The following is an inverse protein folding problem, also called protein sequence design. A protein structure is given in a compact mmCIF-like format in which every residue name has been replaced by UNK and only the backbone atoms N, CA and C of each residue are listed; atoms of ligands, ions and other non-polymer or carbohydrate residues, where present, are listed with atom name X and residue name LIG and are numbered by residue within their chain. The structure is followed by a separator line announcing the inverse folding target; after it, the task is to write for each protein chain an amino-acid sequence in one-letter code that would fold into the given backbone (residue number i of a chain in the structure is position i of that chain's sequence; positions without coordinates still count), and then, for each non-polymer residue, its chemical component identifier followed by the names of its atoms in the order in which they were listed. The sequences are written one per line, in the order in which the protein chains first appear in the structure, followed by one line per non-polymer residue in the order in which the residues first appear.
data_IF_955568789412
#
_entry.id   IF_955568789412
#
_cell.length_a   1.000
_cell.length_b   1.000
_cell.length_c   1.000
_cell.angle_alpha   90.00
_cell.angle_beta   90.00
_cell.angle_gamma   90.00
#
_symmetry.space_group_name_H-M   'P 1'
#
loop_
_entity.id
_entity.type
_entity.pdbx_description
1 polymer ?
#
# COMPACT_ATOMS: atom_id res chain seq x y z
N UNK A 1 -0.64 14.11 14.54
CA UNK A 1 -1.30 13.97 14.98
C UNK A 1 -1.39 13.34 15.02
N UNK A 2 -1.11 13.47 14.92
CA UNK A 2 -1.12 13.50 14.71
C UNK A 2 -1.78 12.66 15.30
N UNK A 3 -1.71 12.97 15.13
CA UNK A 3 -2.55 12.23 15.50
C UNK A 3 -2.64 11.37 16.33
N UNK A 4 -3.46 11.56 16.99
CA UNK A 4 -3.81 10.05 17.35
C UNK A 4 -3.69 8.85 16.92
N UNK A 5 -3.48 8.66 15.43
CA UNK A 5 -3.38 7.49 14.78
C UNK A 5 -1.77 6.79 15.48
N UNK A 6 -2.20 5.37 15.57
CA UNK A 6 -1.13 5.02 16.08
C UNK A 6 -0.57 3.77 14.67
N UNK A 7 0.62 4.07 14.03
CA UNK A 7 1.35 3.50 13.21
C UNK A 7 2.00 2.78 12.73
N UNK A 8 2.59 2.06 14.13
CA UNK A 8 3.58 0.79 14.19
C UNK A 8 2.94 -0.12 15.78
N UNK A 9 3.97 -0.99 15.96
CA UNK A 9 3.35 -2.11 17.04
C UNK A 9 4.91 -2.34 17.52
N UNK A 10 4.98 -2.13 18.90
CA UNK A 10 6.31 -2.36 19.55
C UNK A 10 6.10 -3.90 20.07
N UNK A 11 6.91 -4.87 20.54
CA UNK A 11 6.67 -5.86 21.22
C UNK A 11 6.46 -5.34 22.77
N UNK A 12 5.55 -5.85 23.50
CA UNK A 12 5.05 -5.54 24.59
C UNK A 12 6.03 -6.46 25.57
N UNK A 13 7.06 -7.26 24.88
CA UNK A 13 7.48 -8.17 25.95
C UNK A 13 8.64 -9.30 25.37
N UNK A 14 9.47 -9.75 26.19
CA UNK A 14 10.70 -10.37 25.44
C UNK A 14 9.98 -11.48 24.30
N UNK A 15 10.72 -12.51 23.31
CA UNK A 15 10.32 -13.61 23.05
C UNK A 15 11.25 -13.68 21.69
N UNK A 16 10.78 -15.20 20.96
CA UNK A 16 10.93 -15.25 19.50
C UNK A 16 10.05 -15.21 18.72
N UNK A 17 10.38 -14.63 17.44
CA UNK A 17 9.13 -14.43 16.41
C UNK A 17 8.94 -15.71 15.24
N UNK A 18 7.78 -15.95 15.13
CA UNK A 18 7.15 -16.87 14.66
C UNK A 18 6.13 -16.58 14.10
N UNK A 19 6.29 -17.01 12.56
CA UNK A 19 4.94 -16.57 11.71
C UNK A 19 3.86 -17.72 11.56
N UNK A 20 3.16 -17.14 11.09
CA UNK A 20 1.77 -18.24 10.55
C UNK A 20 1.22 -17.70 9.68
N UNK A 21 1.94 -18.29 7.94
CA UNK A 21 0.70 -17.95 6.74
C UNK A 21 1.89 -17.28 5.89
N UNK A 22 3.46 -17.17 6.49
CA UNK A 22 4.18 -16.02 5.86
C UNK A 22 4.28 -15.88 4.00
N UNK A 23 3.42 -14.82 4.34
CA UNK A 23 4.03 -14.46 2.90
C UNK A 23 4.36 -13.15 2.25
N UNK A 24 5.85 -12.95 2.06
CA UNK A 24 6.58 -11.29 2.47
C UNK A 24 6.97 -11.26 0.73
N UNK A 25 7.47 -9.94 0.88
CA UNK A 25 8.39 -9.86 -0.49
C UNK A 25 9.22 -8.84 -0.24
N UNK A 26 10.77 -8.99 -0.41
CA UNK A 26 11.27 -7.47 -0.09
C UNK A 26 11.59 -6.83 -1.54
N UNK A 27 11.47 -5.09 -1.47
CA UNK A 27 11.52 -4.62 -2.23
C UNK A 27 13.23 -3.80 -2.48
N UNK A 28 13.32 -3.14 -3.31
CA UNK A 28 14.59 -2.83 -3.90
C UNK A 28 15.11 -1.83 -2.20
N UNK A 29 14.51 -1.33 -1.61
CA UNK A 29 14.95 -0.66 -0.03
C UNK A 29 15.67 -1.77 0.78
N UNK A 30 15.18 -2.79 0.62
CA UNK A 30 15.03 -3.53 1.67
C UNK A 30 14.63 -4.16 2.37
N UNK A 31 13.54 -3.52 2.65
CA UNK A 31 12.15 -3.48 3.43
C UNK A 31 11.17 -4.80 3.12
N UNK A 32 11.19 -5.21 3.90
CA UNK A 32 10.20 -6.33 3.86
C UNK A 32 8.63 -6.23 4.17
N UNK A 33 7.57 -6.79 2.92
CA UNK A 33 6.40 -6.24 2.95
C UNK A 33 5.70 -7.16 3.38
N UNK A 34 4.55 -7.45 3.75
CA UNK A 34 3.32 -8.52 4.06
C UNK A 34 2.70 -7.98 2.28
N UNK A 35 2.64 -9.68 2.41
CA UNK A 35 2.01 -9.70 0.47
C UNK A 35 0.64 -10.58 0.95
N UNK A 36 0.67 -11.07 2.14
CA UNK A 36 -1.04 -11.78 2.21
C UNK A 36 -1.53 -11.49 2.84
N UNK A 37 -2.77 -12.06 3.33
CA UNK A 37 -3.78 -11.34 4.11
C UNK A 37 -4.29 -12.28 5.28
N UNK A 38 -3.09 -13.02 5.06
CA UNK A 38 -3.75 -13.90 6.86
C UNK A 38 -2.57 -14.52 7.36
N UNK A 39 -1.44 -13.48 7.29
CA UNK A 39 -0.14 -13.79 7.78
C UNK A 39 -0.12 -13.29 9.34
N UNK A 40 0.14 -13.91 10.23
CA UNK A 40 0.53 -13.63 11.41
C UNK A 40 1.61 -13.56 12.37
N UNK A 41 1.97 -12.69 13.19
CA UNK A 41 3.54 -12.67 13.54
C UNK A 41 3.14 -13.22 15.13
N UNK A 42 3.43 -14.25 15.57
CA UNK A 42 3.31 -14.72 16.77
C UNK A 42 4.78 -14.42 17.78
N UNK A 43 4.86 -13.99 19.29
CA UNK A 43 5.71 -14.31 20.25
C UNK A 43 5.65 -15.46 20.60
N UNK A 44 7.17 -16.04 20.87
CA UNK A 44 7.33 -17.10 21.52
C UNK A 44 7.88 -16.69 22.83
N UNK A 45 7.90 -17.19 23.87
CA UNK A 45 8.83 -17.49 25.09
C UNK A 45 10.00 -19.06 24.90
N UNK A 46 10.89 -18.84 25.89
CA UNK A 46 11.57 -19.76 26.06
C UNK A 46 11.03 -21.22 26.63
N UNK A 47 10.28 -20.98 26.39
CA UNK A 47 8.96 -22.28 26.94
C UNK A 47 8.28 -22.53 25.49
N UNK A 48 8.19 -22.07 24.53
CA UNK A 48 7.79 -22.16 23.49
C UNK A 48 5.88 -22.31 23.66
N UNK A 49 5.65 -21.62 24.49
CA UNK A 49 4.45 -21.19 24.70
C UNK A 49 3.96 -19.43 23.89
N UNK A 50 3.15 -19.23 23.06
CA UNK A 50 3.08 -18.04 22.52
C UNK A 50 2.03 -16.98 23.58
N UNK A 51 3.27 -15.84 23.15
CA UNK A 51 2.69 -14.71 25.00
C UNK A 51 2.14 -13.65 24.01
N UNK A 52 1.96 -13.83 22.50
CA UNK A 52 1.20 -12.63 21.50
C UNK A 52 1.13 -13.13 20.12
N UNK A 53 0.15 -12.60 20.08
CA UNK A 53 -0.30 -12.92 18.65
C UNK A 53 -0.69 -11.69 17.43
N UNK A 54 -0.27 -10.99 16.82
CA UNK A 54 -0.72 -10.27 16.05
C UNK A 54 -1.46 -10.68 14.19
N UNK A 55 -2.69 -10.55 13.90
CA UNK A 55 -2.30 -10.46 12.25
C UNK A 55 -1.62 -9.16 11.41
N UNK A 56 -1.33 -9.64 10.46
CA UNK A 56 -0.85 -8.95 9.49
C UNK A 56 -1.44 -8.31 8.76
N UNK A 57 -1.76 -6.87 8.52
CA UNK A 57 -2.21 -6.53 6.81
C UNK A 57 -1.51 -6.56 6.06
N UNK A 58 -2.38 -6.82 4.52
CA UNK A 58 -1.74 -6.53 3.19
C UNK A 58 -0.73 -5.47 3.30
N UNK A 59 0.49 -5.23 2.81
CA UNK A 59 1.30 -4.09 3.11
C UNK A 59 2.40 -3.34 4.05
N UNK A 60 1.67 -4.13 5.34
CA UNK A 60 2.80 -4.12 6.21
C UNK A 60 3.86 -4.14 5.87
N UNK A 61 4.87 -3.34 6.46
CA UNK A 61 6.14 -3.26 6.58
C UNK A 61 6.71 -3.92 8.17
N UNK A 62 7.74 -4.83 7.67
CA UNK A 62 8.29 -5.39 8.96
C UNK A 62 9.43 -5.03 9.34
N UNK A 63 9.66 -5.21 10.53
CA UNK A 63 10.76 -4.78 10.88
C UNK A 63 12.02 -5.97 11.49
N UNK A 64 10.71 -7.10 11.87
CA UNK A 64 11.91 -8.29 12.32
C UNK A 64 11.75 -9.52 11.47
N UNK A 65 12.69 -10.84 11.55
CA UNK A 65 12.73 -11.99 10.95
C UNK A 65 11.87 -13.47 11.65
N UNK A 66 11.64 -14.47 10.93
CA UNK A 66 11.71 -15.62 12.10
C UNK A 66 13.03 -15.61 12.68
N UNK A 67 12.06 -16.30 13.76
CA UNK A 67 13.21 -16.34 14.51
C UNK A 67 14.00 -15.70 15.66
N UNK A 68 13.91 -14.29 15.24
CA UNK A 68 14.12 -13.10 15.90
C UNK A 68 14.29 -12.86 16.89
N UNK A 69 15.33 -12.49 17.81
CA UNK A 69 14.57 -12.35 19.50
C UNK A 69 14.62 -11.25 19.56
N UNK A 70 13.30 -10.97 19.88
CA UNK A 70 12.96 -9.55 20.68
C UNK A 70 12.85 -9.01 21.99
N UNK A 71 13.21 -7.87 22.30
CA UNK A 71 12.84 -7.32 23.39
C UNK A 71 11.67 -6.16 24.13
N UNK A 72 11.40 -6.30 24.59
CA UNK A 72 10.44 -5.52 25.28
C UNK A 72 10.26 -4.12 24.95
N UNK A 73 9.52 -2.99 23.74
CA UNK A 73 9.74 -1.93 23.22
C UNK A 73 10.74 -1.92 21.79
N UNK A 74 10.80 -3.20 21.47
CA UNK A 74 11.29 -3.21 20.09
C UNK A 74 10.53 -3.15 19.03
N UNK A 75 10.77 -2.55 17.70
CA UNK A 75 9.60 -2.13 16.75
C UNK A 75 9.20 -3.85 16.04
N UNK A 76 8.13 -4.10 15.88
CA UNK A 76 7.68 -5.34 15.27
C UNK A 76 7.08 -4.75 13.43
N UNK A 77 6.38 -3.91 13.73
CA UNK A 77 6.04 -3.73 12.23
C UNK A 77 5.57 -2.64 12.01
N UNK A 78 5.10 -1.96 11.12
CA UNK A 78 4.22 -0.56 10.94
C UNK A 78 3.12 -0.41 9.63
N UNK A 79 2.50 0.70 9.70
CA UNK A 79 1.93 0.43 8.66
C UNK A 79 1.52 1.86 8.53
N UNK A 80 0.43 2.12 7.32
CA UNK A 80 0.13 3.46 7.44
C UNK A 80 -1.73 3.38 7.47
N UNK A 81 -1.76 4.46 8.19
CA UNK A 81 -3.09 4.31 8.63
C UNK A 81 -4.27 4.60 8.03
N UNK A 82 -3.91 5.31 6.66
CA UNK A 82 -4.71 5.98 5.91
C UNK A 82 -5.00 5.39 4.61
N UNK A 83 -4.01 4.82 3.91
CA UNK A 83 -4.38 4.35 2.78
C UNK A 83 -3.64 2.71 2.89
N UNK A 84 -4.13 2.06 2.08
CA UNK A 84 -3.39 0.39 1.75
C UNK A 84 -2.89 0.81 1.01
N UNK A 85 -1.44 0.10 0.27
CA UNK A 85 -1.09 0.60 -0.94
C UNK A 85 -1.21 -0.82 -1.56
N UNK A 86 -0.90 -0.64 -2.81
CA UNK A 86 -0.95 -1.63 -4.23
C UNK A 86 0.22 -2.33 -4.78
N UNK A 87 0.83 -3.28 -3.84
CA UNK A 87 2.21 -3.73 -4.14
C UNK A 87 2.36 -4.13 -5.36
N UNK A 88 3.49 -4.21 -6.46
CA UNK A 88 3.61 -4.76 -7.20
C UNK A 88 4.62 -6.00 -6.95
N UNK A 89 4.14 -7.27 -7.57
CA UNK A 89 4.77 -8.63 -7.53
C UNK A 89 6.30 -8.67 -8.07
N UNK A 90 6.04 -7.88 -9.23
CA UNK A 90 7.05 -8.28 -10.61
C UNK A 90 7.78 -7.06 -11.10
N UNK A 91 8.45 -6.73 -11.50
CA UNK A 91 8.74 -5.69 -11.99
C UNK A 91 8.44 -5.66 -13.83
N UNK A 92 8.57 -4.55 -14.49
CA UNK A 92 8.15 -4.11 -15.61
C UNK A 92 7.68 -2.05 -15.53
N UNK A 93 7.30 -2.16 -17.21
CA UNK A 93 7.04 -0.80 -17.58
C UNK A 93 5.63 -0.49 -16.82
N UNK A 94 5.27 0.16 -16.17
CA UNK A 94 3.49 1.24 -15.71
C UNK A 94 3.10 1.68 -17.20
N UNK A 95 2.05 0.77 -17.30
CA UNK A 95 1.53 1.61 -18.84
C UNK A 95 -0.02 1.96 -18.20
N UNK A 96 -0.71 3.19 -18.31
CA UNK A 96 -2.08 3.43 -17.88
C UNK A 96 -3.27 3.14 -18.69
N UNK A 97 -3.88 2.74 -18.52
CA UNK A 97 -4.90 2.00 -19.62
C UNK A 97 -6.14 3.04 -19.31
N UNK A 98 -6.85 3.46 -19.72
CA UNK A 98 -8.00 4.31 -19.34
C UNK A 98 -7.72 5.17 -18.38
N UNK A 99 -6.65 6.20 -17.81
CA UNK A 99 -7.00 6.81 -16.69
C UNK A 99 -6.20 8.13 -17.81
N UNK A 100 -7.74 8.51 -17.95
CA UNK A 100 -7.82 9.87 -18.83
C UNK A 100 -7.66 11.04 -18.18
N UNK A 101 -7.03 12.00 -18.07
CA UNK A 101 -7.00 12.80 -17.52
C UNK A 101 -8.00 13.78 -17.71
N UNK A 102 -8.53 14.36 -16.62
CA UNK A 102 -9.75 15.29 -16.86
C UNK A 102 -11.24 14.23 -16.74
N UNK A 103 -11.21 13.10 -16.92
CA UNK A 103 -12.57 11.81 -17.28
C UNK A 103 -12.12 11.44 -16.10
N UNK A 104 -10.65 10.43 -15.88
CA UNK A 104 -11.11 9.28 -14.93
C UNK A 104 -9.99 9.70 -13.66
N UNK A 105 -8.92 10.56 -14.11
CA UNK A 105 -8.00 11.41 -13.13
C UNK A 105 -7.63 13.03 -12.87
N UNK A 106 -7.71 13.14 -11.76
CA UNK A 106 -7.47 14.74 -11.27
C UNK A 106 -6.16 14.81 -10.58
N UNK A 107 -5.58 16.03 -11.22
CA UNK A 107 -4.16 16.43 -10.15
C UNK A 107 -4.23 16.86 -9.32
N UNK A 108 -4.08 16.91 -8.17
CA UNK A 108 -3.92 18.06 -7.14
C UNK A 108 -2.70 18.30 -6.40
N UNK A 109 -2.93 19.64 -6.96
CA UNK A 109 -1.11 19.82 -6.24
C UNK A 109 -1.25 20.47 -4.83
N UNK A 110 -0.70 20.18 -4.07
CA UNK A 110 -0.37 21.14 -2.62
C UNK A 110 0.51 22.43 -2.50
N UNK A 111 -0.34 23.11 -1.99
CA UNK A 111 -0.12 24.66 -2.47
C UNK A 111 1.36 24.94 -1.44
N UNK A 112 1.39 23.90 -0.30
CA UNK A 112 2.29 24.26 0.77
C UNK A 112 3.74 23.56 0.05
N UNK A 113 3.67 22.64 -0.32
CA UNK A 113 4.96 21.62 -0.77
C UNK A 113 5.08 21.79 -1.80
N UNK A 114 4.41 22.00 -2.82
CA UNK A 114 4.34 21.95 -4.37
C UNK A 114 4.11 20.45 -5.11
N UNK A 115 4.27 19.63 -4.35
CA UNK A 115 3.83 17.94 -4.71
C UNK A 115 2.33 18.33 -5.39
N UNK A 116 2.41 17.47 -6.59
CA UNK A 116 0.80 16.77 -7.16
C UNK A 116 1.10 15.40 -6.92
N UNK A 117 -0.44 15.35 -6.88
CA UNK A 117 -0.65 13.71 -6.83
C UNK A 117 -1.80 13.34 -7.99
N UNK A 118 -1.90 12.21 -8.54
CA UNK A 118 -3.02 12.04 -9.22
C UNK A 118 -4.13 10.53 -8.59
N UNK A 119 -5.13 11.71 -9.01
CA UNK A 119 -6.09 10.83 -7.74
C UNK A 119 -7.57 10.18 -9.26
N UNK A 120 -7.41 8.55 -8.73
CA UNK A 120 -8.80 8.47 -9.95
C UNK A 120 -9.89 9.16 -9.51
N UNK A 121 -10.59 9.33 -10.28
CA UNK A 121 -12.24 9.86 -9.98
C UNK A 121 -13.39 9.29 -10.61
N UNK A 122 -14.43 9.32 -10.66
CA UNK A 122 -15.16 8.43 -11.19
C UNK A 122 -15.76 8.58 -12.39
N UNK A 123 -14.96 8.48 -13.00
CA UNK A 123 -14.92 8.41 -15.06
C UNK A 123 -16.76 8.06 -14.96
N UNK A 124 -17.41 7.36 -14.63
CA UNK A 124 -18.47 6.93 -15.07
C UNK A 124 -19.81 8.50 -15.00
N UNK A 125 -19.17 9.05 -14.76
CA UNK A 125 -20.03 10.28 -14.72
C UNK A 125 -19.95 10.99 -15.83
N UNK A 126 -18.86 10.87 -16.22
CA UNK A 126 -18.55 11.81 -17.66
C UNK A 126 -18.98 11.41 -18.73
N UNK A 127 -19.42 12.16 -19.97
CA UNK A 127 -20.27 11.45 -21.03
C UNK A 127 -19.54 10.56 -21.82
N UNK A 128 -18.11 10.53 -21.66
CA UNK A 128 -17.52 9.17 -22.61
C UNK A 128 -16.90 8.43 -21.86
N UNK A 129 -17.37 8.44 -20.51
CA UNK A 129 -16.46 7.49 -19.65
C UNK A 129 -16.67 6.37 -19.01
N UNK A 130 -18.16 5.79 -19.69
CA UNK A 130 -18.59 4.64 -19.16
C UNK A 130 -18.26 3.40 -19.66
N UNK A 131 -17.59 3.79 -20.61
CA UNK A 131 -17.33 2.27 -21.46
C UNK A 131 -15.35 2.13 -20.72
N UNK A 132 -14.57 3.00 -19.97
CA UNK A 132 -13.21 2.94 -19.50
C UNK A 132 -13.18 2.02 -18.68
N UNK A 133 -12.25 1.04 -18.39
CA UNK A 133 -12.00 0.21 -17.49
C UNK A 133 -10.51 0.81 -17.02
N UNK A 134 -10.20 2.10 -16.26
CA UNK A 134 -8.94 2.58 -15.56
C UNK A 134 -8.40 1.51 -14.78
N UNK A 135 -7.40 1.70 -15.29
CA UNK A 135 -5.44 0.26 -14.45
C UNK A 135 -4.58 0.49 -15.04
N UNK A 136 -3.60 -0.26 -13.89
CA UNK A 136 -1.95 0.42 -14.33
C UNK A 136 -2.25 -1.39 -14.99
N UNK A 137 -0.72 -0.90 -15.85
CA UNK A 137 -0.54 -2.59 -16.31
C UNK A 137 0.89 -2.18 -16.31
N UNK A 138 1.88 -3.56 -16.35
CA UNK A 138 2.95 -3.86 -16.60
C UNK A 138 3.64 -4.23 -18.02
N UNK A 139 4.23 -3.85 -18.70
CA UNK A 139 4.87 -4.44 -20.00
C UNK A 139 6.29 -4.59 -19.79
N UNK A 140 6.49 -5.43 -20.77
CA UNK A 140 8.47 -5.70 -20.45
C UNK A 140 9.08 -5.17 -21.88
N UNK A 141 10.24 -4.83 -22.16
CA UNK A 141 11.03 -4.00 -22.93
C UNK A 141 10.71 -4.34 -24.15
N UNK A 142 9.75 -5.54 -24.66
CA UNK A 142 9.16 -5.69 -25.46
C UNK A 142 7.48 -5.25 -26.10
N UNK A 143 7.11 -4.73 -24.69
CA UNK A 143 5.67 -4.33 -24.81
C UNK A 143 4.70 -5.53 -24.69
N UNK A 144 4.96 -6.02 -24.31
CA UNK A 144 4.36 -7.58 -24.16
C UNK A 144 3.87 -7.71 -22.41
N UNK A 145 2.90 -7.83 -22.01
CA UNK A 145 2.11 -7.77 -20.82
C UNK A 145 3.44 -8.73 -20.06
N UNK A 146 3.83 -8.53 -18.59
CA UNK A 146 4.10 -9.12 -17.46
C UNK A 146 3.27 -10.20 -16.98
N UNK A 147 3.38 -11.33 -17.01
CA UNK A 147 2.80 -11.98 -16.70
C UNK A 147 3.06 -12.79 -14.82
N UNK A 148 1.81 -13.36 -14.05
CA UNK A 148 2.02 -13.93 -12.74
C UNK A 148 2.40 -15.28 -12.97
N UNK A 149 2.78 -15.39 -12.10
CA UNK A 149 3.01 -17.01 -11.77
C UNK A 149 2.35 -18.18 -12.01
N UNK A 150 0.78 -17.80 -11.99
CA UNK A 150 -0.21 -18.52 -12.92
C UNK A 150 -0.12 -18.03 -14.40
N UNK A 151 0.59 -17.37 -15.18
CA UNK A 151 0.77 -16.94 -16.64
C UNK A 151 -0.71 -15.91 -17.24
N UNK A 152 -1.13 -15.25 -15.78
CA UNK A 152 -1.65 -14.51 -16.50
C UNK A 152 -1.38 -13.24 -16.25
N UNK A 153 -2.11 -12.17 -17.49
CA UNK A 153 -1.09 -10.80 -17.39
C UNK A 153 -1.60 -10.35 -15.87
N UNK A 154 -0.72 -9.19 -15.70
CA UNK A 154 -0.58 -8.49 -14.51
C UNK A 154 -1.48 -7.08 -14.30
N UNK A 155 -2.74 -7.08 -13.61
CA UNK A 155 -3.71 -5.87 -13.84
C UNK A 155 -3.57 -5.01 -12.52
N UNK A 156 -3.59 -3.93 -12.65
CA UNK A 156 -4.18 -3.44 -11.07
C UNK A 156 -5.29 -2.64 -11.44
N UNK A 157 -6.50 -3.08 -11.51
CA UNK A 157 -7.58 -1.96 -11.85
C UNK A 157 -7.69 -0.80 -10.53
N UNK A 158 -8.22 0.24 -11.41
CA UNK A 158 -7.94 1.66 -10.35
C UNK A 158 -9.29 1.79 -9.64
N UNK A 159 -9.27 1.91 -8.44
CA UNK A 159 -10.94 2.39 -8.18
C UNK A 159 -10.92 4.04 -7.41
N UNK A 160 -12.03 4.45 -7.61
CA UNK A 160 -12.74 5.36 -7.34
C UNK A 160 -11.97 6.00 -5.87
N UNK A 161 -11.11 7.30 -6.29
CA UNK A 161 -9.93 7.48 -4.88
C UNK A 161 -9.03 7.24 -4.83
N UNK A 162 -8.14 5.91 -5.83
CA UNK A 162 -7.41 5.70 -5.55
C UNK A 162 -5.79 6.70 -6.13
N UNK A 163 -5.06 6.88 -5.16
CA UNK A 163 -3.89 7.63 -5.44
C UNK A 163 -3.17 6.83 -6.26
N UNK A 164 -2.55 7.43 -7.48
CA UNK A 164 -1.66 6.92 -8.22
C UNK A 164 -0.09 7.35 -7.88
N UNK A 165 0.83 6.42 -7.76
CA UNK A 165 1.87 6.40 -7.08
C UNK A 165 3.29 6.53 -8.26
N UNK A 166 2.46 5.88 -9.35
CA UNK A 166 3.75 5.94 -10.14
C UNK A 166 3.19 6.86 -11.43
N UNK A 167 4.15 7.11 -12.24
CA UNK A 167 3.89 7.64 -13.83
C UNK A 167 3.68 6.71 -14.87
N UNK A 168 2.69 7.24 -15.79
CA UNK A 168 2.83 6.26 -16.93
C UNK A 168 4.00 6.76 -17.96
N UNK A 169 4.47 4.78 -17.92
CA UNK A 169 5.72 4.88 -18.50
C UNK A 169 7.42 4.61 -17.91
N UNK A 170 7.28 4.68 -16.32
CA UNK A 170 7.86 4.51 -15.47
C UNK A 170 8.35 2.97 -15.15
N UNK A 171 9.31 2.55 -14.54
CA UNK A 171 10.31 1.83 -14.47
C UNK A 171 9.09 1.11 -13.23
N UNK A 172 8.88 0.13 -12.84
CA UNK A 172 8.68 -0.38 -11.83
C UNK A 172 9.52 -1.83 -11.43
N UNK A 173 9.70 -1.32 -10.10
CA UNK A 173 10.32 -3.10 -9.73
C UNK A 173 9.36 -3.67 -8.59
N UNK A 174 9.55 -5.03 -8.40
CA UNK A 174 8.90 -5.84 -7.07
C UNK A 174 9.18 -5.07 -6.21
N UNK A 175 7.89 -4.56 -5.58
CA UNK A 175 7.84 -4.24 -4.41
C UNK A 175 7.69 -2.95 -4.19
N UNK A 176 7.52 -2.10 -5.68
CA UNK A 176 7.16 -0.48 -5.74
C UNK A 176 5.94 -0.69 -4.77
N UNK A 177 5.22 0.22 -4.80
CA UNK A 177 3.74 0.53 -4.58
C UNK A 177 3.51 1.37 -6.11
N UNK A 178 2.00 0.92 -6.13
CA UNK A 178 1.98 1.18 -7.64
C UNK A 178 0.83 2.48 -7.26
N UNK A 179 -0.12 2.06 -6.52
CA UNK A 179 -1.06 2.78 -5.78
C UNK A 179 -1.69 2.90 -4.34
N UNK A 180 -1.94 4.14 -4.23
CA UNK A 180 -2.71 3.65 -2.80
C UNK A 180 -4.27 3.68 -2.77
N UNK A 181 -4.83 3.53 -1.86
CA UNK A 181 -6.00 3.46 -1.62
C UNK A 181 -6.96 3.58 -0.46
N UNK A 182 -7.35 4.94 0.01
CA UNK A 182 -7.69 5.23 1.05
C UNK A 182 -8.27 3.83 1.91
N UNK A 183 -8.17 3.91 3.02
CA UNK A 183 -9.23 2.94 3.96
C UNK A 183 -9.88 3.74 4.70
N UNK A 184 -11.13 2.48 4.47
CA UNK A 184 -12.50 3.10 4.87
C UNK A 184 -12.57 3.91 6.14
N UNK A 185 -12.99 4.75 5.97
CA UNK A 185 -13.27 5.99 7.38
C UNK A 185 -12.20 6.70 7.26
N UNK A 186 -11.20 6.50 6.73
CA UNK A 186 -10.17 7.52 6.34
C UNK A 186 -10.06 8.66 5.29
N UNK A 187 -10.77 7.66 4.43
CA UNK A 187 -10.89 9.07 2.84
C UNK A 187 -12.29 10.15 3.34
N UNK A 188 -12.62 10.41 4.09
CA UNK A 188 -12.89 11.43 4.00
C UNK A 188 -11.96 12.79 5.00
N UNK A 189 -12.05 14.11 4.06
CA UNK A 189 -11.67 15.08 3.90
C UNK A 189 -10.40 15.02 4.39
N UNK A 190 -9.77 14.10 5.15
CA UNK A 190 -8.40 14.40 5.43
C UNK A 190 -6.95 13.86 3.98
N UNK A 191 -8.19 13.30 3.19
CA UNK A 191 -7.44 12.89 2.17
C UNK A 191 -7.44 14.05 0.95
N UNK A 192 -8.42 15.12 1.46
CA UNK A 192 -8.16 15.99 0.81
C UNK A 192 -7.15 17.05 0.78
N UNK A 193 -7.24 17.28 0.59
CA UNK A 193 -6.35 18.17 0.64
C UNK A 193 -5.16 17.96 1.24
N UNK A 194 -5.30 17.66 1.43
CA UNK A 194 -4.43 17.43 1.56
C UNK A 194 -4.34 17.20 2.11
N UNK A 195 -4.72 16.60 2.79
CA UNK A 195 -3.86 16.09 2.69
C UNK A 195 -3.69 16.31 3.60
N UNK A 196 -3.13 16.82 3.72
CA UNK A 196 -2.83 16.86 4.60
C UNK A 196 -3.19 17.56 5.21
N UNK A 197 -3.96 17.63 5.81
CA UNK A 197 -4.27 18.61 6.12
C UNK A 197 -4.98 17.92 7.10
N UNK A 198 -4.39 17.32 7.48
CA UNK A 198 -5.01 16.88 8.08
C UNK A 198 -5.09 16.87 8.92
N UNK A 199 -5.26 17.34 9.43
CA UNK A 199 -5.38 17.55 9.91
C UNK A 199 -6.74 18.23 10.70
N UNK A 200 -6.80 18.70 10.23
CA UNK A 200 -8.09 19.10 10.76
C UNK A 200 -9.25 18.93 10.17
N UNK A 201 -8.94 18.54 9.95
CA UNK A 201 -9.76 17.99 9.64
C UNK A 201 -10.31 17.10 10.70
N UNK A 202 -9.96 16.72 10.43
CA UNK A 202 -10.10 15.80 10.69
C UNK A 202 -10.17 15.64 12.21
N UNK A 203 -10.70 16.27 12.64
CA UNK A 203 -10.70 16.88 13.28
C UNK A 203 -11.90 16.22 14.27
N UNK A 204 -12.19 16.35 13.71
CA UNK A 204 -13.21 16.44 13.82
C UNK A 204 -13.92 15.37 14.28
N UNK A 205 -14.16 14.78 13.63
CA UNK A 205 -14.11 14.14 13.67
C UNK A 205 -14.00 13.21 13.93
#
# INVERSE_FOLDING_TARGET
AQGGQQSFLESSQDGKIEFENATTLKNASGDILVMGRNMKLRIMDEHGVERANHKLDYGTKLFVKKGSKVSRGDKLFEWDPYTLPIIAEKGGTAKYVDLVNGVAVREDTDDATGMTQKIVVDWRTAPKGNDLKPEIILVDKNGEPVRNDAGNPITYPMSVDAILSIEDGSEVKAGDVVARIPREGAKTKDITGGLPRVAELFEAR
#
